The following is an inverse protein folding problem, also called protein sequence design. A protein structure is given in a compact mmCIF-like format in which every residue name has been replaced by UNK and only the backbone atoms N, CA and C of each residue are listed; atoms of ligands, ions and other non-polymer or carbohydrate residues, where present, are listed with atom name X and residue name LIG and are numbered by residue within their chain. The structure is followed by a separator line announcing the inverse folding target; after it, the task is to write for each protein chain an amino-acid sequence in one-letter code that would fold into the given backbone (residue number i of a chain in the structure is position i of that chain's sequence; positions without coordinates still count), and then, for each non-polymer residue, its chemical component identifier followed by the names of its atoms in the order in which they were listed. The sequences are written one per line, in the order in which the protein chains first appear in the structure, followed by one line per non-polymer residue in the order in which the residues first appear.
data_IF_908878658264
#
_entry.id   IF_908878658264
#
_cell.length_a   1.000
_cell.length_b   1.000
_cell.length_c   1.000
_cell.angle_alpha   90.00
_cell.angle_beta   90.00
_cell.angle_gamma   90.00
#
_symmetry.space_group_name_H-M   'P 1'
#
loop_
_entity.id
_entity.type
_entity.pdbx_description
1 polymer ?
#
# COMPACT_ATOMS: atom_id res chain seq x y z
N UNK A 1 -23.71 53.53 -22.94
CA UNK A 1 -23.95 53.40 -21.64
C UNK A 1 -23.25 52.73 -20.48
N UNK A 2 -22.84 52.45 -19.26
CA UNK A 2 -23.39 53.57 -17.95
C UNK A 2 -23.80 52.81 -17.43
N UNK A 3 -24.01 52.36 -16.07
CA UNK A 3 -24.24 51.49 -14.93
C UNK A 3 -23.80 50.58 -14.84
N UNK A 4 -22.44 49.81 -14.21
CA UNK A 4 -22.43 50.48 -12.78
C UNK A 4 -23.12 50.51 -11.78
N UNK A 5 -23.08 49.49 -10.60
CA UNK A 5 -23.44 49.04 -9.61
C UNK A 5 -23.28 47.54 -9.00
N UNK A 6 -22.19 46.81 -7.80
CA UNK A 6 -21.87 47.72 -7.07
C UNK A 6 -22.52 48.18 -5.77
N UNK A 7 -22.63 47.41 -4.75
CA UNK A 7 -22.19 47.91 -3.25
C UNK A 7 -22.13 46.19 -2.55
N UNK A 8 -21.19 45.94 -2.13
CA UNK A 8 -21.07 46.09 -0.44
C UNK A 8 -22.38 45.18 0.76
N UNK A 9 -21.96 44.64 1.38
CA UNK A 9 -20.86 44.01 2.13
C UNK A 9 -21.55 43.12 3.10
N UNK A 10 -20.90 42.39 4.46
CA UNK A 10 -20.01 42.82 5.80
C UNK A 10 -19.62 41.70 6.21
N UNK A 11 -18.21 41.04 6.07
CA UNK A 11 -17.25 40.94 7.46
C UNK A 11 -16.29 39.97 7.03
N UNK A 12 -14.69 40.30 7.41
CA UNK A 12 -13.84 40.45 8.07
C UNK A 12 -13.64 39.63 9.36
N UNK A 13 -12.43 39.15 10.28
CA UNK A 13 -12.22 38.78 11.07
C UNK A 13 -11.12 37.69 10.74
N UNK A 14 -9.57 37.39 11.29
CA UNK A 14 -8.71 36.84 11.39
C UNK A 14 -8.74 35.31 12.21
N UNK A 15 -8.68 34.58 11.89
CA UNK A 15 -8.09 33.33 12.88
C UNK A 15 -6.99 33.02 13.44
N UNK A 16 -6.70 34.46 14.36
CA UNK A 16 -5.05 33.68 15.06
C UNK A 16 -5.17 32.97 16.01
N UNK A 17 -4.96 31.92 15.88
CA UNK A 17 -4.66 30.98 17.08
C UNK A 17 -2.49 30.82 17.44
N UNK A 18 -2.96 31.36 18.48
CA UNK A 18 -1.85 31.52 19.20
C UNK A 18 -0.58 30.61 19.56
N UNK A 19 0.35 30.57 19.01
CA UNK A 19 1.61 30.01 19.45
C UNK A 19 1.64 29.87 21.09
N UNK A 20 1.69 28.98 21.92
CA UNK A 20 2.26 28.73 23.20
C UNK A 20 3.67 28.13 23.10
N UNK A 21 4.50 29.27 22.66
CA UNK A 21 5.91 28.65 23.62
C UNK A 21 6.32 28.78 24.44
N UNK A 22 7.02 27.49 25.35
CA UNK A 22 7.61 28.07 26.64
C UNK A 22 8.83 26.90 26.77
N UNK A 23 9.63 27.37 26.97
CA UNK A 23 11.04 26.21 27.06
C UNK A 23 11.29 25.79 28.39
N UNK A 24 11.98 24.77 28.90
CA UNK A 24 12.35 24.19 29.77
C UNK A 24 12.97 22.77 29.78
N UNK A 25 13.80 22.34 30.20
CA UNK A 25 15.19 22.39 29.61
C UNK A 25 16.42 21.37 30.72
N UNK A 26 16.66 20.64 29.55
CA UNK A 26 17.43 19.60 30.62
C UNK A 26 18.88 18.90 29.54
N UNK A 27 19.64 19.30 30.08
CA UNK A 27 21.06 19.06 29.40
C UNK A 27 21.01 17.02 29.01
N UNK A 28 22.05 16.90 28.02
CA UNK A 28 23.19 17.05 28.09
C UNK A 28 24.40 16.83 26.66
N UNK A 29 25.14 17.71 26.62
CA UNK A 29 25.96 17.29 25.12
C UNK A 29 27.00 17.09 26.08
N UNK A 30 27.74 16.19 24.93
CA UNK A 30 29.76 16.06 24.90
C UNK A 30 30.05 15.82 23.71
N UNK A 31 31.12 15.81 23.37
CA UNK A 31 31.75 15.20 21.72
C UNK A 31 32.61 14.21 21.59
N UNK A 32 33.40 14.22 20.58
CA UNK A 32 34.66 14.09 20.01
C UNK A 32 35.47 12.96 20.36
N UNK A 33 36.59 12.25 19.46
CA UNK A 33 37.45 12.37 18.87
C UNK A 33 37.85 10.88 17.90
N UNK A 34 38.51 11.07 16.52
CA UNK A 34 39.88 10.47 16.46
C UNK A 34 40.03 9.02 16.51
N UNK A 35 40.07 8.18 15.48
CA UNK A 35 41.15 8.08 14.60
C UNK A 35 42.19 6.97 14.24
N UNK A 36 42.56 6.51 13.97
CA UNK A 36 43.74 6.00 13.48
C UNK A 36 44.50 4.76 14.31
N UNK A 37 45.49 4.22 14.12
CA UNK A 37 46.49 3.78 13.04
C UNK A 37 46.77 1.81 12.45
N UNK A 38 47.51 2.27 11.33
CA UNK A 38 48.30 0.60 11.07
C UNK A 38 47.53 -0.16 10.18
N UNK A 39 48.07 -0.59 8.84
CA UNK A 39 49.62 -0.68 8.37
C UNK A 39 50.37 -1.92 8.49
N UNK A 40 50.38 -2.39 7.63
CA UNK A 40 50.64 -2.61 6.13
C UNK A 40 50.74 -4.38 5.57
N UNK A 41 51.29 -4.67 4.26
CA UNK A 41 51.92 -4.62 3.13
C UNK A 41 51.72 -5.10 1.71
N UNK A 42 51.54 -4.69 0.81
CA UNK A 42 52.32 -4.36 -0.06
C UNK A 42 53.11 -5.27 -0.86
N UNK A 43 52.61 -5.26 -2.08
CA UNK A 43 53.55 -6.37 -3.05
C UNK A 43 53.28 -7.99 -3.54
N UNK A 44 52.96 -8.85 -4.18
CA UNK A 44 52.97 -8.45 -5.53
C UNK A 44 53.84 -8.99 -6.40
N UNK A 45 53.69 -10.19 -7.32
CA UNK A 45 54.24 -11.44 -8.49
C UNK A 45 53.12 -12.26 -9.03
N UNK A 46 53.72 -12.26 -10.11
CA UNK A 46 52.79 -13.08 -11.26
C UNK A 46 54.31 -13.79 -11.76
N UNK A 47 54.40 -14.74 -12.59
CA UNK A 47 52.93 -14.98 -13.94
C UNK A 47 52.70 -16.62 -13.82
N UNK A 48 51.90 -17.17 -15.34
CA UNK A 48 51.77 -17.93 -15.99
C UNK A 48 51.25 -19.40 -15.33
N UNK A 49 50.92 -20.48 -16.39
CA UNK A 49 50.36 -20.90 -17.69
C UNK A 49 48.93 -21.25 -18.29
N UNK A 50 49.14 -20.93 -19.26
CA UNK A 50 48.11 -20.93 -20.38
C UNK A 50 48.29 -22.40 -20.75
N UNK A 51 47.47 -23.38 -21.63
CA UNK A 51 46.06 -23.12 -22.30
C UNK A 51 44.87 -24.24 -22.39
N UNK A 52 43.72 -23.68 -23.27
CA UNK A 52 42.76 -24.67 -24.02
C UNK A 52 42.23 -25.86 -23.54
N UNK A 53 40.88 -26.03 -24.28
CA UNK A 53 40.37 -27.63 -24.19
C UNK A 53 38.85 -27.27 -24.36
N UNK A 54 38.52 -27.53 -26.00
CA UNK A 54 36.69 -27.31 -26.44
C UNK A 54 35.88 -28.34 -25.93
N UNK A 55 34.61 -28.10 -25.70
CA UNK A 55 33.26 -28.79 -25.13
C UNK A 55 33.28 -30.21 -25.86
N UNK A 56 32.33 -31.10 -25.01
CA UNK A 56 32.18 -32.24 -25.71
C UNK A 56 30.49 -32.31 -25.15
N UNK A 57 29.58 -33.62 -25.47
CA UNK A 57 28.42 -33.43 -26.15
C UNK A 57 27.77 -33.59 -24.30
N UNK A 58 26.40 -33.71 -23.90
CA UNK A 58 26.02 -33.53 -22.67
C UNK A 58 25.70 -35.25 -22.59
N UNK A 59 25.72 -35.41 -21.14
CA UNK A 59 25.25 -37.02 -20.51
C UNK A 59 23.98 -37.61 -20.55
N UNK A 60 23.62 -38.65 -20.87
CA UNK A 60 21.94 -38.72 -21.10
C UNK A 60 21.88 -38.98 -19.65
N UNK A 61 20.19 -38.45 -19.40
CA UNK A 61 19.66 -39.07 -18.72
C UNK A 61 19.13 -40.38 -18.02
N UNK A 62 19.18 -40.64 -16.75
CA UNK A 62 18.91 -42.35 -16.22
C UNK A 62 17.24 -42.13 -16.22
N UNK A 63 16.39 -42.76 -16.96
CA UNK A 63 14.94 -42.62 -17.06
C UNK A 63 14.26 -43.20 -15.91
N UNK A 64 13.62 -42.75 -14.84
CA UNK A 64 12.86 -42.52 -13.48
C UNK A 64 11.99 -43.58 -13.40
N UNK A 65 11.96 -44.93 -13.31
CA UNK A 65 11.11 -46.05 -13.32
C UNK A 65 9.44 -45.22 -12.68
N UNK A 66 8.24 -45.83 -13.58
CA UNK A 66 7.49 -44.97 -13.08
C UNK A 66 6.68 -45.93 -12.03
N UNK A 67 6.62 -45.70 -10.80
CA UNK A 67 5.93 -46.54 -9.75
C UNK A 67 4.43 -47.03 -10.15
N UNK A 68 3.99 -47.96 -10.16
CA UNK A 68 2.60 -48.59 -10.55
C UNK A 68 1.73 -48.18 -9.43
N UNK A 69 0.41 -47.55 -10.08
CA UNK A 69 -0.36 -47.68 -8.95
C UNK A 69 -0.94 -48.98 -8.11
N UNK A 70 -0.90 -49.13 -6.83
CA UNK A 70 -1.22 -50.10 -6.47
C UNK A 70 -2.64 -49.85 -6.33
N UNK A 71 -3.91 -50.82 -5.90
CA UNK A 71 -5.09 -50.08 -5.36
C UNK A 71 -4.98 -50.21 -4.24
N UNK A 72 -5.67 -48.31 -3.62
CA UNK A 72 -5.78 -48.55 -2.23
C UNK A 72 -7.15 -49.39 -2.38
N UNK A 73 -7.35 -50.45 -0.97
CA UNK A 73 -8.20 -50.87 -0.75
C UNK A 73 -9.51 -49.70 -0.37
N UNK A 74 -10.24 -49.50 -0.85
CA UNK A 74 -11.70 -49.37 0.26
C UNK A 74 -11.78 -49.54 1.29
N UNK A 75 -11.27 -49.77 2.18
CA UNK A 75 -11.99 -49.60 3.07
C UNK A 75 -13.30 -49.49 3.51
N UNK A 76 -14.07 -50.31 3.83
CA UNK A 76 -15.65 -50.01 4.37
C UNK A 76 -15.45 -48.94 5.45
N UNK A 77 -15.75 -47.93 5.74
CA UNK A 77 -16.07 -47.70 7.44
C UNK A 77 -16.81 -48.15 8.10
N UNK A 78 -16.58 -49.52 8.72
CA UNK A 78 -16.94 -50.32 9.40
C UNK A 78 -17.50 -49.93 10.80
N UNK A 79 -18.91 -48.55 10.70
CA UNK A 79 -19.62 -48.15 12.11
C UNK A 79 -20.36 -49.30 11.90
N UNK A 80 -19.68 -50.44 12.39
CA UNK A 80 -20.76 -51.74 12.47
C UNK A 80 -19.99 -52.75 13.93
N UNK A 81 -19.81 -51.95 14.86
CA UNK A 81 -19.29 -52.61 16.07
C UNK A 81 -19.90 -52.57 17.53
N UNK A 82 -20.97 -51.64 17.41
CA UNK A 82 -21.40 -50.66 19.01
C UNK A 82 -23.06 -50.28 18.55
N UNK A 83 -23.96 -50.70 17.93
CA UNK A 83 -25.31 -50.66 17.74
C UNK A 83 -25.59 -49.50 17.01
N UNK A 84 -24.90 -48.87 16.52
CA UNK A 84 -25.62 -47.51 15.29
C UNK A 84 -25.33 -48.01 14.37
N UNK A 85 -26.17 -47.58 13.50
CA UNK A 85 -26.73 -47.94 12.16
C UNK A 85 -27.01 -46.66 11.38
N UNK A 86 -26.55 -47.05 9.78
CA UNK A 86 -27.09 -45.36 8.85
C UNK A 86 -28.26 -45.28 8.81
N UNK A 87 -28.83 -43.81 9.50
CA UNK A 87 -30.43 -43.55 9.05
C UNK A 87 -30.14 -43.55 7.54
N UNK A 88 -32.00 -43.54 7.39
CA UNK A 88 -32.26 -42.39 6.02
C UNK A 88 -32.08 -41.42 6.11
N UNK A 89 -31.46 -40.51 5.22
CA UNK A 89 -32.18 -38.63 5.57
C UNK A 89 -33.78 -38.55 5.36
N UNK A 90 -34.28 -38.96 4.70
CA UNK A 90 -35.59 -38.83 4.04
C UNK A 90 -36.20 -39.33 5.72
N UNK A 91 -36.03 -40.41 6.05
CA UNK A 91 -36.58 -40.73 8.06
C UNK A 91 -36.80 -39.34 8.76
N UNK A 92 -35.69 -38.62 8.85
CA UNK A 92 -34.95 -37.75 10.08
C UNK A 92 -35.61 -36.65 9.17
N UNK A 93 -35.47 -36.08 8.19
CA UNK A 93 -36.28 -35.48 7.24
C UNK A 93 -38.13 -34.96 7.75
N UNK A 94 -38.40 -36.19 7.57
CA UNK A 94 -40.22 -36.45 7.99
C UNK A 94 -40.47 -36.45 9.53
N UNK A 95 -39.17 -36.97 10.20
CA UNK A 95 -39.20 -37.12 11.57
C UNK A 95 -39.28 -35.78 12.47
N UNK A 96 -38.71 -34.83 11.61
CA UNK A 96 -38.23 -33.38 12.07
C UNK A 96 -39.82 -32.45 11.42
N UNK A 97 -40.39 -32.76 10.04
CA UNK A 97 -41.52 -31.73 9.99
C UNK A 97 -42.71 -32.57 10.82
N UNK A 98 -42.44 -33.83 11.57
CA UNK A 98 -43.67 -34.12 12.55
C UNK A 98 -43.51 -33.59 14.07
N UNK A 99 -42.08 -32.48 14.26
CA UNK A 99 -41.89 -32.12 15.39
C UNK A 99 -41.67 -33.20 16.24
N UNK A 100 -41.38 -34.52 15.73
CA UNK A 100 -40.99 -35.86 16.54
C UNK A 100 -39.68 -36.07 16.92
N UNK A 101 -38.71 -35.04 17.00
CA UNK A 101 -37.15 -35.20 17.43
C UNK A 101 -37.31 -34.55 18.08
N UNK A 102 -36.43 -34.95 19.64
CA UNK A 102 -36.38 -33.55 20.80
C UNK A 102 -34.96 -33.33 20.95
N UNK A 103 -34.05 -31.98 20.21
CA UNK A 103 -32.56 -31.98 20.40
C UNK A 103 -32.26 -32.16 21.92
N UNK A 104 -31.00 -33.18 22.00
CA UNK A 104 -30.71 -32.99 23.16
C UNK A 104 -28.81 -31.87 23.00
N UNK A 105 -28.53 -32.05 22.10
CA UNK A 105 -27.28 -31.52 22.10
C UNK A 105 -26.95 -30.80 20.48
N UNK A 106 -26.88 -29.42 20.27
CA UNK A 106 -26.26 -29.52 19.23
C UNK A 106 -24.82 -28.36 18.94
N UNK A 107 -23.73 -29.00 18.03
CA UNK A 107 -22.74 -28.19 17.86
C UNK A 107 -22.80 -27.56 16.25
N UNK A 108 -22.33 -26.31 16.10
CA UNK A 108 -22.54 -25.15 14.95
C UNK A 108 -20.86 -25.03 14.87
N UNK A 109 -20.25 -25.07 13.62
CA UNK A 109 -18.92 -24.47 13.42
C UNK A 109 -19.23 -23.76 11.70
N UNK A 110 -19.04 -22.80 11.23
CA UNK A 110 -19.46 -22.17 10.02
C UNK A 110 -20.68 -22.68 9.65
N UNK A 111 -20.91 -23.23 8.30
CA UNK A 111 -21.74 -24.09 7.57
C UNK A 111 -22.15 -25.39 8.13
N UNK A 112 -21.29 -26.07 8.71
CA UNK A 112 -21.84 -27.52 9.46
C UNK A 112 -22.08 -27.29 10.95
N UNK A 113 -23.02 -28.38 11.01
CA UNK A 113 -24.04 -28.29 12.09
C UNK A 113 -24.48 -29.78 12.41
N UNK A 114 -23.88 -30.44 13.73
CA UNK A 114 -24.11 -31.56 13.99
C UNK A 114 -25.18 -31.73 15.14
N UNK A 115 -26.48 -32.29 15.01
CA UNK A 115 -27.65 -32.26 16.18
C UNK A 115 -27.05 -33.95 16.32
N UNK A 116 -27.44 -33.95 17.98
CA UNK A 116 -28.26 -35.11 18.72
C UNK A 116 -29.61 -35.04 18.70
N UNK A 117 -30.29 -35.74 18.63
CA UNK A 117 -31.91 -35.61 18.40
C UNK A 117 -32.58 -37.40 19.03
N UNK A 118 -33.29 -37.29 19.74
CA UNK A 118 -33.85 -37.88 20.24
C UNK A 118 -35.28 -38.47 19.91
N UNK A 119 -36.40 -39.37 19.92
CA UNK A 119 -37.44 -39.97 19.57
C UNK A 119 -37.99 -40.51 20.44
N UNK A 120 -38.95 -40.20 21.11
CA UNK A 120 -39.58 -40.55 22.35
C UNK A 120 -40.74 -41.56 22.10
N UNK A 121 -40.96 -41.39 20.38
CA UNK A 121 -41.76 -42.77 20.26
C UNK A 121 -41.65 -43.97 20.25
N UNK A 122 -40.20 -43.89 19.94
CA UNK A 122 -39.49 -45.14 19.69
C UNK A 122 -38.51 -45.43 20.71
N UNK A 123 -37.90 -44.36 21.60
CA UNK A 123 -37.01 -44.42 22.30
C UNK A 123 -35.68 -44.41 21.61
N UNK A 124 -35.31 -44.12 20.16
CA UNK A 124 -34.23 -43.92 19.47
C UNK A 124 -33.39 -43.03 19.90
N UNK A 125 -32.08 -43.07 19.34
CA UNK A 125 -31.20 -41.62 19.19
C UNK A 125 -30.98 -41.51 17.76
N UNK A 126 -30.70 -40.12 17.40
CA UNK A 126 -30.11 -39.56 16.08
C UNK A 126 -29.07 -39.01 16.00
N UNK A 127 -28.16 -39.48 15.16
CA UNK A 127 -27.34 -38.03 15.05
C UNK A 127 -27.12 -37.71 14.00
N UNK A 128 -27.39 -36.40 13.83
CA UNK A 128 -27.29 -35.63 12.12
C UNK A 128 -26.10 -34.58 11.99
N UNK A 129 -25.83 -35.01 10.67
CA UNK A 129 -24.89 -34.09 10.41
C UNK A 129 -25.41 -33.39 9.35
N UNK A 130 -25.60 -31.91 9.29
CA UNK A 130 -25.67 -31.18 8.09
C UNK A 130 -24.60 -29.95 7.82
N UNK A 131 -24.63 -29.74 6.48
CA UNK A 131 -24.08 -28.85 5.86
C UNK A 131 -24.73 -27.91 5.16
N UNK A 132 -24.85 -26.45 5.58
CA UNK A 132 -25.40 -24.96 5.03
C UNK A 132 -27.01 -25.71 4.93
N UNK A 133 -27.47 -26.07 6.10
CA UNK A 133 -28.88 -25.97 6.95
C UNK A 133 -29.47 -27.40 5.87
N UNK A 134 -28.72 -27.93 4.54
CA UNK A 134 -29.23 -29.40 4.36
C UNK A 134 -28.30 -30.61 5.37
N UNK A 135 -29.46 -31.33 5.24
CA UNK A 135 -28.90 -32.70 5.91
C UNK A 135 -28.29 -33.59 4.98
N UNK A 136 -26.63 -34.15 5.64
CA UNK A 136 -25.81 -35.02 4.72
C UNK A 136 -25.62 -35.96 4.62
N UNK A 137 -25.62 -36.31 6.76
CA UNK A 137 -25.42 -37.71 7.04
C UNK A 137 -26.00 -37.63 8.12
N UNK A 138 -26.89 -39.26 8.31
CA UNK A 138 -27.42 -39.42 10.05
C UNK A 138 -26.99 -41.11 9.81
N UNK A 139 -27.21 -40.96 11.80
CA UNK A 139 -26.88 -42.63 12.07
C UNK A 139 -28.42 -42.71 13.33
N UNK A 140 -28.70 -43.98 13.51
CA UNK A 140 -29.90 -44.27 14.37
C UNK A 140 -29.10 -45.31 15.67
N UNK A 141 -29.56 -44.73 16.52
CA UNK A 141 -28.49 -45.53 17.75
C UNK A 141 -29.89 -46.07 18.73
N UNK A 142 -29.72 -47.28 19.07
CA UNK A 142 -30.44 -47.41 20.58
C UNK A 142 -29.96 -47.34 22.01
N UNK A 143 -28.91 -46.68 21.90
CA UNK A 143 -28.17 -46.55 23.11
C UNK A 143 -27.51 -45.00 23.06
N UNK A 144 -27.79 -44.35 24.33
CA UNK A 144 -27.02 -43.16 24.63
C UNK A 144 -25.86 -42.96 24.70
N UNK A 145 -25.10 -43.73 25.15
CA UNK A 145 -23.54 -43.74 24.89
C UNK A 145 -23.29 -44.08 23.73
N UNK A 146 -23.90 -44.67 23.12
CA UNK A 146 -23.41 -44.89 21.59
C UNK A 146 -23.93 -43.94 20.52
N UNK A 147 -25.09 -43.44 20.65
CA UNK A 147 -25.29 -41.57 20.36
C UNK A 147 -24.29 -40.41 20.31
N UNK A 148 -23.85 -40.61 21.70
CA UNK A 148 -22.66 -39.43 22.33
C UNK A 148 -21.74 -40.13 21.56
N UNK A 149 -20.78 -41.22 21.36
CA UNK A 149 -19.94 -41.41 20.83
C UNK A 149 -19.82 -40.68 19.37
N UNK A 150 -20.48 -41.25 18.68
CA UNK A 150 -21.37 -40.59 17.26
C UNK A 150 -21.74 -39.45 16.87
N UNK A 151 -22.24 -38.68 17.83
CA UNK A 151 -21.96 -37.46 18.11
C UNK A 151 -20.91 -36.63 18.03
N UNK A 152 -20.08 -36.94 18.94
CA UNK A 152 -18.21 -36.74 19.06
C UNK A 152 -17.94 -36.99 18.02
N UNK A 153 -17.41 -37.96 16.84
CA UNK A 153 -17.30 -38.23 15.80
C UNK A 153 -17.65 -37.43 14.93
N UNK A 154 -18.77 -36.80 14.64
CA UNK A 154 -19.40 -35.93 13.83
C UNK A 154 -18.73 -34.01 14.10
N UNK A 155 -18.71 -34.48 15.53
CA UNK A 155 -17.90 -33.04 15.91
C UNK A 155 -16.78 -32.68 15.72
N UNK A 156 -15.87 -34.06 15.74
CA UNK A 156 -14.55 -33.57 15.18
C UNK A 156 -14.39 -34.05 13.58
N UNK A 157 -15.50 -34.25 12.91
CA UNK A 157 -15.34 -34.20 11.22
C UNK A 157 -15.81 -32.92 10.62
N UNK A 158 -16.81 -32.05 11.39
CA UNK A 158 -17.50 -30.94 11.34
C UNK A 158 -16.84 -29.98 11.84
N UNK A 159 -15.45 -30.33 13.14
CA UNK A 159 -14.48 -29.29 13.11
C UNK A 159 -13.30 -29.45 12.24
N UNK A 160 -12.70 -30.52 11.71
CA UNK A 160 -12.54 -30.20 10.68
C UNK A 160 -12.06 -29.66 9.22
N UNK A 161 -13.43 -29.93 8.95
CA UNK A 161 -14.38 -29.07 7.71
C UNK A 161 -14.48 -27.76 7.70
N UNK A 162 -14.40 -27.53 9.06
CA UNK A 162 -14.43 -26.12 9.06
C UNK A 162 -13.25 -25.31 9.46
N UNK A 163 -12.03 -26.00 9.87
CA UNK A 163 -10.92 -25.28 9.83
C UNK A 163 -10.72 -24.57 8.16
N UNK A 164 -10.85 -25.43 6.62
CA UNK A 164 -10.78 -24.88 5.62
C UNK A 164 -11.24 -23.29 5.28
N UNK A 165 -12.96 -23.34 6.25
CA UNK A 165 -13.38 -21.86 5.99
C UNK A 165 -13.09 -20.98 7.36
N UNK A 166 -12.74 -20.97 8.43
CA UNK A 166 -11.73 -20.97 9.09
C UNK A 166 -10.63 -20.10 8.47
N UNK A 167 -9.56 -20.69 7.78
CA UNK A 167 -8.63 -20.18 7.09
C UNK A 167 -8.97 -19.27 6.07
N UNK A 168 -9.64 -19.58 5.37
CA UNK A 168 -10.17 -18.56 3.85
C UNK A 168 -10.67 -17.15 5.15
N UNK A 169 -11.67 -17.38 6.08
CA UNK A 169 -12.03 -16.21 6.46
C UNK A 169 -10.60 -15.00 7.25
N UNK A 170 -9.89 -16.06 7.25
CA UNK A 170 -8.46 -15.44 7.72
C UNK A 170 -7.73 -14.65 6.90
N UNK A 171 -7.53 -15.15 5.64
CA UNK A 171 -7.02 -15.00 4.67
C UNK A 171 -7.73 -13.76 4.05
N UNK A 172 -9.00 -13.82 4.04
CA UNK A 172 -10.22 -12.81 3.28
C UNK A 172 -9.68 -11.67 4.15
N UNK A 173 -9.90 -11.25 5.69
CA UNK A 173 -9.29 -10.57 6.46
C UNK A 173 -7.78 -9.98 5.67
N UNK A 174 -6.96 -10.50 5.90
CA UNK A 174 -5.68 -10.27 5.24
C UNK A 174 -5.39 -9.97 4.19
N UNK A 175 -5.90 -9.90 3.26
CA UNK A 175 -5.99 -9.57 2.25
C UNK A 175 -6.71 -8.45 1.74
N UNK A 176 -7.96 -8.17 2.35
CA UNK A 176 -8.67 -7.03 2.74
C UNK A 176 -7.79 -6.03 3.50
N UNK A 177 -6.98 -6.04 4.47
CA UNK A 177 -6.27 -5.32 5.21
C UNK A 177 -4.89 -4.81 4.11
N UNK A 178 -4.44 -5.90 3.59
CA UNK A 178 -3.25 -5.32 2.46
C UNK A 178 -3.64 -4.71 1.18
N UNK A 179 -5.11 -5.32 0.73
CA UNK A 179 -5.34 -3.98 -0.02
C UNK A 179 -5.64 -2.23 0.73
N UNK A 180 -5.90 -2.56 1.69
CA UNK A 180 -6.38 -0.88 2.10
C UNK A 180 -4.86 -0.48 2.39
N UNK A 181 -3.55 -1.05 2.83
CA UNK A 181 -2.28 -0.62 2.71
C UNK A 181 -1.90 -0.16 1.62
N UNK A 182 -2.18 -1.01 0.24
CA UNK A 182 -1.69 -1.14 -1.03
C UNK A 182 -2.27 0.76 -1.72
N UNK A 183 -3.51 0.75 -0.80
CA UNK A 183 -4.51 1.80 -1.63
C UNK A 183 -3.93 2.86 -1.36
N UNK A 184 -3.30 2.88 0.11
CA UNK A 184 -2.41 3.88 1.20
C UNK A 184 -1.52 4.42 0.43
N UNK A 185 -0.60 3.34 -0.29
CA UNK A 185 0.46 3.52 -0.38
C UNK A 185 0.46 4.23 -2.23
N UNK A 186 -0.27 3.92 -3.13
CA UNK A 186 -1.06 4.48 -4.15
C UNK A 186 -1.34 5.92 -4.07
N UNK A 187 -2.21 6.09 -3.29
CA UNK A 187 -2.41 7.35 -2.61
C UNK A 187 -1.49 8.30 -2.67
N UNK A 188 -0.36 8.19 -1.60
CA UNK A 188 0.80 8.86 -1.53
C UNK A 188 1.91 8.82 -2.51
N UNK A 189 1.88 8.03 -3.37
CA UNK A 189 2.86 8.09 -4.27
C UNK A 189 2.38 9.02 -5.74
N UNK A 190 1.05 9.00 -5.63
CA UNK A 190 0.12 9.71 -6.86
C UNK A 190 -0.21 11.66 -6.16
N UNK A 191 0.03 11.63 -4.77
CA UNK A 191 0.17 13.22 -4.27
C UNK A 191 1.62 13.57 -4.45
N UNK A 192 2.79 13.14 -4.22
CA UNK A 192 3.71 13.10 -4.15
C UNK A 192 4.88 13.26 -5.84
N UNK A 193 3.80 12.33 -7.28
CA UNK A 193 3.59 12.95 -8.41
C UNK A 193 3.17 14.04 -8.80
N UNK A 194 1.93 14.38 -8.56
CA UNK A 194 1.03 15.75 -8.32
C UNK A 194 2.32 16.91 -7.98
N UNK A 195 3.01 16.47 -6.57
CA UNK A 195 3.41 17.83 -6.05
C UNK A 195 4.87 17.74 -7.22
N UNK A 196 5.57 17.21 -7.52
CA UNK A 196 7.00 17.20 -8.51
C UNK A 196 6.20 17.65 -9.39
N UNK A 197 5.42 17.30 -10.37
CA UNK A 197 5.16 18.32 -11.51
C UNK A 197 4.46 19.71 -11.37
N UNK A 198 3.75 20.13 -10.11
CA UNK A 198 3.42 21.45 -9.59
C UNK A 198 5.03 22.05 -9.45
N UNK A 199 6.11 21.60 -8.55
CA UNK A 199 7.12 22.01 -8.25
C UNK A 199 8.31 21.98 -9.77
N UNK A 200 8.19 21.30 -10.48
CA UNK A 200 8.88 21.85 -11.95
C UNK A 200 8.46 22.46 -12.65
N UNK A 201 6.93 22.73 -13.01
CA UNK A 201 6.35 23.38 -13.36
C UNK A 201 6.35 25.31 -13.05
N UNK A 202 6.67 25.25 -11.44
CA UNK A 202 6.77 26.57 -10.75
C UNK A 202 8.06 26.85 -11.10
N UNK A 203 9.20 25.85 -11.05
CA UNK A 203 10.47 26.09 -11.20
C UNK A 203 11.04 26.75 -12.38
N UNK A 204 10.30 25.69 -13.72
CA UNK A 204 10.19 26.11 -15.10
C UNK A 204 9.87 27.67 -15.41
N UNK A 205 8.56 28.13 -14.70
CA UNK A 205 8.07 29.35 -14.81
C UNK A 205 9.09 30.67 -13.61
N UNK A 206 9.53 30.45 -13.07
CA UNK A 206 10.51 31.14 -12.60
C UNK A 206 11.77 31.10 -13.10
N UNK A 207 12.58 30.28 -13.85
CA UNK A 207 13.67 30.10 -14.47
C UNK A 207 13.42 30.70 -15.71
N UNK A 208 11.69 30.86 -16.21
CA UNK A 208 11.39 31.62 -17.45
C UNK A 208 11.25 33.22 -17.28
N UNK A 209 11.09 33.62 -15.84
CA UNK A 209 10.72 35.10 -15.08
C UNK A 209 11.94 35.70 -15.37
N UNK A 210 13.17 34.41 -14.31
CA UNK A 210 14.47 35.70 -14.34
C UNK A 210 15.32 35.60 -16.00
N UNK A 211 15.12 34.70 -16.90
CA UNK A 211 15.76 34.84 -17.85
C UNK A 211 15.29 35.83 -18.64
N UNK A 212 13.64 36.35 -18.30
CA UNK A 212 13.19 37.44 -18.80
C UNK A 212 13.69 39.13 -18.30
N UNK A 213 13.72 38.65 -17.20
CA UNK A 213 14.09 40.20 -16.21
C UNK A 213 15.69 40.44 -16.28
N UNK A 214 16.54 39.37 -16.65
CA UNK A 214 17.65 39.07 -17.68
C UNK A 214 18.01 40.23 -18.63
N UNK A 215 17.27 40.39 -19.58
CA UNK A 215 16.99 40.57 -20.75
C UNK A 215 16.36 41.94 -20.66
N UNK A 216 15.20 41.98 -19.76
CA UNK A 216 14.52 43.50 -19.57
C UNK A 216 15.75 44.52 -18.68
N UNK A 217 17.07 44.04 -18.42
CA UNK A 217 18.02 44.50 -17.37
C UNK A 217 18.58 44.94 -18.47
N UNK A 218 19.52 44.36 -19.92
CA UNK A 218 20.35 44.63 -20.35
C UNK A 218 20.00 45.24 -21.72
N UNK A 219 18.92 45.42 -21.96
CA UNK A 219 17.94 46.53 -22.46
C UNK A 219 17.74 47.68 -21.96
N UNK A 220 17.69 47.85 -20.65
CA UNK A 220 17.21 49.12 -19.69
C UNK A 220 18.99 49.64 -19.86
N UNK A 221 19.89 48.43 -19.82
CA UNK A 221 21.07 49.31 -19.45
C UNK A 221 21.76 49.66 -21.08
N UNK A 222 21.88 48.91 -22.16
CA UNK A 222 21.88 49.82 -23.28
C UNK A 222 21.17 51.11 -23.77
N UNK A 223 19.93 51.14 -23.63
CA UNK A 223 19.29 52.22 -23.37
C UNK A 223 20.10 53.44 -22.67
N UNK A 224 20.41 53.07 -21.44
CA UNK A 224 21.12 54.05 -20.26
C UNK A 224 22.36 54.54 -21.38
N UNK A 225 22.75 53.96 -21.36
CA UNK A 225 24.28 53.61 -22.34
C UNK A 225 23.95 54.94 -23.22
N UNK A 226 23.23 54.93 -24.38
CA UNK A 226 22.62 55.38 -25.59
C UNK A 226 22.29 56.86 -24.89
N UNK A 227 21.38 57.08 -23.96
CA UNK A 227 20.80 58.22 -23.45
C UNK A 227 22.12 59.15 -23.12
N UNK A 228 22.69 58.66 -22.49
CA UNK A 228 24.38 59.22 -21.86
C UNK A 228 25.50 59.76 -23.21
N UNK A 229 25.45 58.61 -23.80
CA UNK A 229 25.85 59.50 -24.98
C UNK A 229 25.04 60.34 -25.83
N UNK A 230 23.92 60.43 -26.23
CA UNK A 230 23.02 62.05 -26.28
C UNK A 230 23.51 63.03 -25.77
N UNK A 231 23.74 62.63 -24.17
CA UNK A 231 23.31 63.98 -23.58
C UNK A 231 25.02 64.64 -23.48
N UNK A 232 26.23 63.50 -23.49
CA UNK A 232 27.35 64.13 -23.77
C UNK A 232 27.54 64.45 -25.25
N UNK A 233 26.95 64.55 -25.84
CA UNK A 233 27.10 64.93 -27.40
C UNK A 233 26.52 66.12 -27.40
N UNK A 234 25.47 66.56 -27.03
CA UNK A 234 24.69 67.73 -26.33
C UNK A 234 25.55 69.02 -25.96
N UNK A 235 26.04 68.15 -24.58
CA UNK A 235 26.57 69.31 -24.19
C UNK A 235 27.93 69.99 -24.42
N UNK A 236 28.65 69.10 -25.38
CA UNK A 236 29.69 69.38 -26.67
C UNK A 236 28.88 70.81 -27.83
N UNK A 237 28.31 70.01 -28.02
CA UNK A 237 27.36 71.25 -29.24
C UNK A 237 26.91 72.42 -28.43
N UNK A 238 26.74 72.65 -26.74
CA UNK A 238 26.12 73.66 -26.03
C UNK A 238 27.86 74.59 -25.91
N UNK A 239 29.07 73.67 -25.51
CA UNK A 239 30.15 74.36 -25.32
C UNK A 239 30.51 75.04 -26.38
N UNK A 240 30.27 74.12 -27.69
CA UNK A 240 30.99 74.87 -28.69
C UNK A 240 30.32 75.94 -29.38
N UNK A 241 28.61 75.92 -29.34
CA UNK A 241 27.88 77.53 -29.34
C UNK A 241 28.26 78.37 -28.39
N UNK A 242 28.42 78.08 -27.12
CA UNK A 242 29.12 79.25 -26.05
C UNK A 242 30.56 80.09 -27.03
N UNK A 243 31.65 78.87 -26.99
CA UNK A 243 32.71 79.77 -27.74
C UNK A 243 32.86 80.68 -28.60
N UNK A 244 32.05 79.91 -29.64
CA UNK A 244 31.26 80.84 -30.94
C UNK A 244 30.55 82.24 -30.53
N UNK A 245 29.88 81.99 -29.36
CA UNK A 245 29.29 82.96 -29.13
C UNK A 245 30.13 84.22 -28.33
N UNK A 246 31.20 83.94 -27.54
CA UNK A 246 32.25 84.79 -26.94
C UNK A 246 33.41 85.27 -27.61
N UNK A 247 33.47 84.44 -28.77
CA UNK A 247 34.18 85.58 -29.84
C UNK A 247 33.67 85.96 -30.23
N UNK A 248 32.48 86.29 -30.84
CA UNK A 248 31.53 87.27 -31.32
C UNK A 248 31.37 89.02 -30.60
N UNK A 249 31.60 88.65 -29.14
CA UNK A 249 31.64 89.88 -28.11
C UNK A 249 32.59 90.65 -28.01
N UNK A 250 32.94 91.73 -28.81
CA UNK A 250 33.84 92.68 -29.23
C UNK A 250 34.31 93.25 -27.43
N UNK A 251 36.24 92.60 -27.16
CA UNK A 251 36.62 92.90 -26.23
C UNK A 251 36.84 94.66 -25.97
N UNK A 252 36.13 95.43 -25.52
CA UNK A 252 36.00 96.76 -25.24
C UNK A 252 37.27 97.15 -24.65
N UNK A 253 38.12 97.72 -25.89
CA UNK A 253 39.52 97.88 -24.54
C UNK A 253 38.83 99.17 -23.27
N UNK A 254 39.63 98.88 -21.88
CA UNK A 254 39.86 99.56 -20.89
C UNK A 254 40.53 100.81 -21.26
N UNK A 255 39.81 101.62 -20.63
CA UNK A 255 40.89 103.12 -20.59
C UNK A 255 40.55 104.02 -19.35
#
# INVERSE_FOLDING_TARGET
MKSLLNRRSVLAGPSHLVQVARENAADSVSPDDSEEAALAAAAGVAPAVTPAGAPTAPVAEPARPVTTLRPVPVVPSQVSARGVQMADTAEIEWLAEEEALTPFRVFRSFAYSVSLLFHAKELAYYVALYQDGSLWRALKAADLEAAEAAFHHFEEQATRLSEGETRRAQLEAQNEQLARMIARSEAQAERLRTDLQRRGAQEQTVSNRQHQVRKEVSQLEAQRVAAQAHLNKAHRQIHQLNLTSNEGIPHLPNR
#
